data_IF_639242038166
#
_entry.id   IF_639242038166
#
_cell.length_a   1.000
_cell.length_b   1.000
_cell.length_c   1.000
_cell.angle_alpha   90.00
_cell.angle_beta   90.00
_cell.angle_gamma   90.00
#
_symmetry.space_group_name_H-M   'P 1'
#
loop_
_entity.id
_entity.type
_entity.pdbx_description
1 polymer ?
#
# COMPACT_ATOMS: atom_id res chain seq x y z
N UNK A 1 -4.72 -3.57 -8.34
CA UNK A 1 -3.74 -3.28 -8.77
C UNK A 1 -3.19 -4.62 -8.23
N UNK A 2 -2.54 -6.03 -8.73
CA UNK A 2 -1.93 -6.96 -7.46
C UNK A 2 -0.31 -6.25 -7.31
N UNK A 3 0.17 -7.65 -5.90
CA UNK A 3 1.35 -6.75 -5.62
C UNK A 3 2.25 -7.22 -6.73
N UNK A 4 2.20 -8.11 -7.23
CA UNK A 4 3.46 -8.02 -8.63
C UNK A 4 3.24 -6.46 -9.49
N UNK A 5 2.51 -6.55 -10.18
CA UNK A 5 2.58 -4.85 -10.87
C UNK A 5 3.10 -3.53 -10.21
N UNK A 6 2.43 -3.88 -8.79
CA UNK A 6 3.27 -3.08 -7.75
C UNK A 6 4.57 -2.56 -7.69
N UNK A 7 5.61 -4.15 -7.60
CA UNK A 7 6.46 -4.06 -7.50
C UNK A 7 7.26 -3.67 -8.84
N UNK A 8 6.41 -3.84 -9.78
CA UNK A 8 7.11 -3.57 -10.83
C UNK A 8 7.31 -1.97 -11.24
N UNK A 9 6.36 -1.22 -10.76
CA UNK A 9 5.88 0.18 -10.88
C UNK A 9 6.91 0.87 -10.19
N UNK A 10 7.31 0.08 -8.92
CA UNK A 10 8.92 0.53 -7.78
C UNK A 10 9.58 0.06 -8.09
N UNK A 11 10.23 -0.54 -8.93
CA UNK A 11 11.29 -1.10 -9.73
C UNK A 11 11.57 0.13 -11.02
N UNK A 12 10.42 0.04 -11.94
CA UNK A 12 10.53 1.70 -12.64
C UNK A 12 10.80 2.68 -11.60
N UNK A 13 10.51 3.43 -10.55
CA UNK A 13 10.51 4.26 -9.78
C UNK A 13 11.76 4.44 -9.43
N UNK A 14 12.35 3.35 -8.61
CA UNK A 14 13.92 2.97 -8.31
C UNK A 14 14.43 3.28 -9.39
N UNK A 15 14.37 2.57 -10.71
CA UNK A 15 15.47 3.11 -11.66
C UNK A 15 15.15 4.86 -11.69
N UNK A 16 14.10 5.42 -11.59
CA UNK A 16 14.58 6.87 -11.71
C UNK A 16 15.82 7.59 -11.13
N UNK A 17 14.92 6.92 -9.48
CA UNK A 17 15.85 7.67 -8.34
C UNK A 17 17.35 7.34 -8.50
N UNK A 18 18.02 6.48 -8.92
CA UNK A 18 19.12 6.15 -9.38
C UNK A 18 19.54 6.99 -10.16
N UNK A 19 18.95 7.76 -11.34
CA UNK A 19 19.17 8.72 -12.38
C UNK A 19 19.32 9.96 -11.33
N UNK A 20 18.30 10.20 -10.76
CA UNK A 20 18.40 11.09 -10.04
C UNK A 20 19.35 11.53 -9.33
N UNK A 21 19.84 10.76 -8.28
CA UNK A 21 20.49 10.46 -7.30
C UNK A 21 22.28 10.72 -8.10
N UNK A 22 22.54 10.24 -9.22
CA UNK A 22 23.61 9.97 -9.66
C UNK A 22 23.57 11.52 -10.44
N UNK A 23 22.61 12.14 -10.93
CA UNK A 23 23.06 13.75 -11.42
C UNK A 23 23.14 15.11 -10.38
N UNK A 24 22.68 14.30 -9.24
CA UNK A 24 22.91 15.39 -7.81
C UNK A 24 24.32 15.10 -7.28
N UNK A 25 25.30 14.03 -7.48
CA UNK A 25 26.61 13.81 -7.26
C UNK A 25 26.21 13.26 -5.99
N UNK A 26 25.04 12.98 -5.13
CA UNK A 26 25.14 12.80 -3.52
C UNK A 26 24.53 11.11 -3.58
N UNK A 27 24.95 10.65 -2.24
CA UNK A 27 24.39 9.66 -1.95
C UNK A 27 24.60 8.51 -2.72
N UNK A 28 25.99 7.89 -3.36
CA UNK A 28 26.08 7.29 -4.35
C UNK A 28 25.67 5.55 -3.90
N UNK A 29 25.82 5.30 -2.76
CA UNK A 29 25.40 3.83 -2.32
C UNK A 29 23.57 4.02 -2.19
N UNK A 30 22.89 5.11 -1.88
CA UNK A 30 21.85 4.68 -2.40
C UNK A 30 21.74 4.85 -3.78
N UNK A 31 22.11 5.78 -4.31
CA UNK A 31 22.03 4.98 -5.85
C UNK A 31 22.45 3.68 -6.21
N UNK A 32 23.23 3.16 -6.00
CA UNK A 32 23.50 1.76 -6.50
C UNK A 32 22.42 0.74 -5.76
N UNK A 33 21.97 1.08 -4.47
CA UNK A 33 20.90 0.16 -3.77
C UNK A 33 19.94 0.56 -4.40
N UNK A 34 19.21 1.51 -5.28
CA UNK A 34 18.23 1.45 -6.27
C UNK A 34 18.39 1.53 -7.51
N UNK A 35 19.62 0.98 -8.03
CA UNK A 35 19.69 0.12 -9.24
C UNK A 35 20.07 -1.47 -8.87
N UNK A 36 20.26 -1.76 -7.65
CA UNK A 36 20.11 -3.47 -7.21
C UNK A 36 18.83 -3.80 -7.17
N UNK A 37 18.15 -2.76 -6.28
CA UNK A 37 16.74 -3.34 -6.15
C UNK A 37 15.86 -3.42 -7.06
N UNK A 38 16.22 -2.49 -8.07
CA UNK A 38 15.53 -2.60 -9.35
C UNK A 38 15.47 -3.39 -10.61
N UNK A 39 17.20 -3.68 -10.13
CA UNK A 39 17.45 -4.98 -11.28
C UNK A 39 16.93 -5.99 -10.35
N UNK A 40 16.59 -6.42 -9.58
CA UNK A 40 16.41 -7.96 -8.47
C UNK A 40 14.73 -7.90 -9.29
N UNK A 41 14.11 -7.18 -8.59
CA UNK A 41 12.61 -6.44 -8.97
C UNK A 41 12.31 -7.14 -10.56
N UNK A 42 12.91 -6.04 -11.46
CA UNK A 42 12.57 -6.53 -12.95
C UNK A 42 12.86 -7.56 -13.46
N UNK A 43 14.04 -8.21 -12.79
CA UNK A 43 14.67 -10.08 -13.04
C UNK A 43 12.94 -10.79 -12.60
N UNK A 44 12.38 -10.42 -12.26
CA UNK A 44 11.42 -11.35 -11.83
C UNK A 44 9.97 -11.39 -12.81
N UNK A 45 10.40 -10.21 -13.70
CA UNK A 45 9.61 -10.60 -14.98
C UNK A 45 9.70 -11.30 -16.10
N UNK A 46 10.93 -12.03 -16.04
CA UNK A 46 11.63 -13.14 -16.68
C UNK A 46 11.50 -14.74 -16.15
N UNK A 47 10.86 -14.92 -15.04
CA UNK A 47 10.72 -15.95 -14.51
C UNK A 47 9.22 -16.63 -14.35
N UNK A 48 8.99 -18.03 -14.52
CA UNK A 48 7.77 -18.62 -14.63
C UNK A 48 6.66 -17.86 -13.17
N UNK A 49 5.36 -18.08 -13.44
CA UNK A 49 4.57 -17.06 -12.95
C UNK A 49 4.37 -17.44 -11.45
N UNK A 50 4.55 -18.34 -10.84
CA UNK A 50 4.77 -18.80 -9.67
C UNK A 50 5.83 -18.09 -9.02
N UNK A 51 6.80 -18.48 -9.60
CA UNK A 51 8.16 -18.16 -8.92
C UNK A 51 8.08 -16.55 -9.01
N UNK A 52 7.66 -16.37 -9.65
CA UNK A 52 7.30 -14.78 -10.05
C UNK A 52 6.36 -13.86 -8.97
N UNK A 53 5.21 -14.65 -8.54
CA UNK A 53 4.72 -14.34 -7.40
C UNK A 53 5.29 -14.53 -5.65
N UNK A 54 5.78 -15.38 -5.63
CA UNK A 54 6.82 -15.62 -4.62
C UNK A 54 8.12 -14.46 -4.75
N UNK A 55 8.48 -14.50 -5.81
CA UNK A 55 9.48 -13.42 -5.62
C UNK A 55 9.27 -12.18 -5.30
N UNK A 56 8.59 -11.78 -5.89
CA UNK A 56 7.78 -10.29 -6.01
C UNK A 56 7.42 -10.11 -4.51
N UNK A 57 6.64 -11.06 -3.39
CA UNK A 57 6.58 -11.19 -2.59
C UNK A 57 7.61 -10.95 -1.68
N UNK A 58 8.46 -12.13 -1.77
CA UNK A 58 9.94 -11.75 -1.23
C UNK A 58 10.75 -10.54 -1.35
N UNK A 59 10.49 -9.94 -2.07
CA UNK A 59 10.98 -8.59 -2.39
C UNK A 59 10.24 -7.62 -1.73
N UNK A 60 8.83 -7.48 -1.73
CA UNK A 60 8.21 -6.61 -1.12
C UNK A 60 8.12 -6.47 0.64
N UNK A 61 8.56 -7.86 0.86
CA UNK A 61 8.79 -8.05 2.41
C UNK A 61 10.69 -7.89 3.03
N UNK A 62 11.81 -7.41 1.93
CA UNK A 62 12.81 -6.86 2.42
C UNK A 62 12.62 -5.57 1.95
N UNK A 63 11.86 -4.75 1.34
CA UNK A 63 11.63 -3.43 0.79
C UNK A 63 10.89 -2.68 1.90
N UNK A 64 9.59 -3.24 1.99
CA UNK A 64 8.57 -2.40 2.64
C UNK A 64 7.94 -3.61 3.90
N UNK A 65 8.70 -4.07 4.82
CA UNK A 65 7.98 -5.46 5.43
C UNK A 65 6.58 -4.57 6.02
N UNK A 66 5.76 -5.43 6.53
CA UNK A 66 4.57 -4.72 7.48
C UNK A 66 4.81 -4.26 9.04
N UNK A 67 5.68 -5.53 9.72
CA UNK A 67 5.70 -5.76 11.21
C UNK A 67 6.87 -4.93 11.17
N UNK A 68 8.00 -4.50 10.44
CA UNK A 68 8.91 -3.83 10.77
C UNK A 68 9.60 -3.04 9.70
N UNK A 69 11.00 -2.01 10.27
CA UNK A 69 11.45 -1.53 9.12
C UNK A 69 12.12 -2.31 8.08
N UNK A 70 12.80 -1.82 6.52
CA UNK A 70 12.56 -2.36 5.58
C UNK A 70 13.81 -1.75 5.15
N UNK A 71 14.54 -2.17 3.61
CA UNK A 71 15.45 -1.23 3.33
C UNK A 71 15.16 -0.28 2.97
N UNK A 72 13.41 0.16 2.24
CA UNK A 72 13.44 1.56 2.04
C UNK A 72 13.24 2.03 3.16
N UNK A 73 13.06 1.94 4.20
CA UNK A 73 12.70 2.82 5.39
C UNK A 73 14.20 3.47 5.96
N UNK A 74 15.48 2.27 6.08
CA UNK A 74 16.24 2.73 6.58
C UNK A 74 17.69 3.39 5.92
N UNK A 75 17.50 3.26 4.10
CA UNK A 75 18.57 3.48 3.40
C UNK A 75 17.46 4.55 2.84
N UNK A 76 17.02 4.41 1.65
CA UNK A 76 16.14 4.94 0.54
C UNK A 76 15.63 5.86 1.00
N UNK A 77 14.75 6.15 2.10
CA UNK A 77 14.02 7.51 2.44
C UNK A 77 14.87 8.63 3.18
N UNK A 78 15.87 7.68 3.83
CA UNK A 78 16.90 8.60 4.32
C UNK A 78 17.82 9.40 3.47
N UNK A 79 18.31 8.46 2.55
CA UNK A 79 18.88 8.58 1.29
C UNK A 79 18.58 9.70 0.22
N UNK A 80 17.16 9.58 0.23
CA UNK A 80 16.66 10.68 -0.81
C UNK A 80 16.65 12.12 -0.26
N UNK A 81 16.01 12.10 1.26
CA UNK A 81 15.90 13.16 2.24
C UNK A 81 17.35 13.78 1.91
N UNK A 82 18.35 13.09 2.02
CA UNK A 82 20.05 13.63 2.03
C UNK A 82 20.62 14.58 1.17
N UNK A 83 19.95 13.66 0.06
CA UNK A 83 20.09 14.25 -1.61
C UNK A 83 19.64 15.14 -1.66
N UNK A 84 18.19 15.91 -1.27
CA UNK A 84 17.34 16.80 -1.27
C UNK A 84 16.45 16.48 -1.93
N UNK A 85 16.14 15.37 -2.53
CA UNK A 85 15.05 14.74 -3.79
C UNK A 85 13.52 14.77 -2.98
N UNK A 86 12.94 15.72 -2.41
CA UNK A 86 11.81 15.54 -1.19
C UNK A 86 10.76 14.72 -1.82
N UNK A 87 10.82 15.16 -3.46
CA UNK A 87 9.76 14.72 -3.84
C UNK A 87 9.55 13.49 -4.25
N UNK A 88 10.92 13.13 -4.64
CA UNK A 88 10.81 11.30 -5.10
C UNK A 88 10.69 10.21 -3.40
N UNK A 89 11.37 10.77 -2.06
CA UNK A 89 11.02 11.00 -0.84
C UNK A 89 9.27 10.81 -0.78
N UNK A 90 8.77 12.04 -0.93
CA UNK A 90 7.31 11.64 -0.87
C UNK A 90 6.44 10.42 -1.78
N UNK A 91 6.68 10.32 -3.12
CA UNK A 91 6.19 9.20 -3.82
C UNK A 91 7.27 7.72 -3.17
N UNK A 92 7.90 7.92 -2.94
CA UNK A 92 8.30 6.60 -2.71
C UNK A 92 7.54 6.18 -1.24
N UNK A 93 7.24 6.97 -0.41
CA UNK A 93 6.73 6.92 1.04
C UNK A 93 5.31 5.92 0.52
N UNK A 94 4.58 6.58 -0.18
CA UNK A 94 3.48 6.21 -1.14
C UNK A 94 3.16 5.00 -1.58
N UNK A 95 4.79 4.67 -2.10
CA UNK A 95 4.22 3.62 -3.22
C UNK A 95 4.41 2.24 -1.76
N UNK A 96 5.70 2.25 -0.86
CA UNK A 96 5.87 1.92 -0.15
C UNK A 96 4.25 1.59 1.13
N UNK A 97 3.77 2.47 1.50
CA UNK A 97 2.00 2.31 2.37
C UNK A 97 1.72 1.58 1.33
N UNK A 98 1.17 1.73 0.18
CA UNK A 98 0.81 0.98 -1.04
C UNK A 98 1.06 -0.71 -1.04
N UNK A 99 2.09 -0.71 -1.31
CA UNK A 99 3.05 -2.27 -1.16
C UNK A 99 2.28 -2.90 0.16
N UNK A 100 2.77 -2.21 1.27
CA UNK A 100 2.50 -2.99 2.65
C UNK A 100 0.98 -3.10 3.05
N UNK A 101 0.07 -1.82 1.80
CA UNK A 101 -1.19 -2.48 2.60
C UNK A 101 -2.28 -3.88 1.62
N UNK A 102 -1.39 -4.01 0.26
CA UNK A 102 -1.39 -5.38 -0.15
C UNK A 102 -0.86 -6.08 0.43
N UNK A 103 0.56 -6.46 1.19
CA UNK A 103 0.66 -7.53 2.18
C UNK A 103 -0.31 -7.66 2.77
N UNK A 104 -0.63 -6.64 3.97
CA UNK A 104 -2.25 -6.64 4.87
C UNK A 104 -3.37 -7.85 4.05
N UNK A 105 -4.11 -7.39 2.91
CA UNK A 105 -4.92 -8.19 2.02
C UNK A 105 -3.85 -9.20 1.85
N UNK A 106 -3.39 -9.83 1.24
CA UNK A 106 -2.62 -10.88 1.25
C UNK A 106 -2.52 -12.27 2.41
N UNK A 107 -1.98 -11.70 3.04
CA UNK A 107 -2.20 -12.80 5.20
C UNK A 107 -3.39 -12.31 5.69
N UNK A 108 -4.10 -12.02 5.44
CA UNK A 108 -5.35 -11.77 5.61
C UNK A 108 -6.75 -12.55 4.92
N UNK A 109 -6.11 -12.74 3.58
CA UNK A 109 -6.96 -13.64 3.02
C UNK A 109 -6.25 -15.18 2.77
N UNK A 110 -5.03 -15.28 3.40
CA UNK A 110 -4.42 -16.82 4.06
C UNK A 110 -4.87 -17.19 5.63
N UNK A 111 -5.72 -16.66 5.79
CA UNK A 111 -5.93 -16.57 7.45
C UNK A 111 -7.41 -16.64 7.95
N UNK A 112 -8.10 -17.73 7.84
CA UNK A 112 -9.58 -17.56 8.88
C UNK A 112 -9.24 -16.92 10.30
N UNK A 113 -8.11 -16.66 10.27
CA UNK A 113 -7.74 -16.53 12.31
C UNK A 113 -7.71 -15.33 12.66
N UNK A 114 -7.44 -13.95 11.19
CA UNK A 114 -6.44 -12.88 11.73
C UNK A 114 -7.44 -11.86 12.50
N UNK A 115 -9.25 -12.53 12.20
CA UNK A 115 -10.16 -11.49 12.91
C UNK A 115 -10.30 -12.06 13.97
N UNK A 116 -10.22 -13.51 14.50
CA UNK A 116 -10.32 -14.28 15.53
C UNK A 116 -8.75 -13.89 16.28
N UNK A 117 -8.01 -13.50 15.97
CA UNK A 117 -6.45 -13.41 16.79
C UNK A 117 -6.68 -11.77 17.02
N UNK A 118 -6.93 -10.87 15.82
CA UNK A 118 -7.29 -9.77 16.48
C UNK A 118 -8.12 -8.97 17.56
N UNK A 119 -9.55 -9.80 17.63
CA UNK A 119 -10.42 -9.53 18.44
C UNK A 119 -9.44 -10.54 19.88
N UNK A 120 -9.18 -11.94 19.69
CA UNK A 120 -8.72 -12.01 20.51
C UNK A 120 -7.62 -11.41 21.63
N UNK A 121 -6.46 -10.71 20.91
CA UNK A 121 -5.83 -9.34 21.78
C UNK A 121 -6.50 -8.48 22.03
N UNK A 122 -7.54 -7.84 21.14
CA UNK A 122 -8.03 -7.02 21.78
C UNK A 122 -9.24 -7.08 22.93
N UNK A 123 -9.61 -8.31 23.24
CA UNK A 123 -9.91 -8.95 24.19
C UNK A 123 -9.62 -9.26 25.44
N UNK A 124 -7.94 -9.92 25.00
CA UNK A 124 -6.92 -9.28 26.40
C UNK A 124 -6.61 -8.42 26.48
N UNK A 125 -6.18 -7.50 25.88
CA UNK A 125 -5.73 -6.63 25.91
C UNK A 125 -6.76 -5.18 26.57
N UNK A 126 -8.03 -5.21 26.25
CA UNK A 126 -9.00 -4.76 27.29
C UNK A 126 -10.62 -5.23 27.33
N UNK A 127 -9.92 -5.76 28.98
CA UNK A 127 -11.34 -7.38 29.16
C UNK A 127 -12.96 -6.21 29.17
N UNK A 128 -12.64 -5.32 29.40
CA UNK A 128 -14.00 -4.68 29.27
C UNK A 128 -14.98 -4.38 27.82
N UNK A 129 -14.05 -4.09 26.99
CA UNK A 129 -13.85 -3.88 25.32
C UNK A 129 -15.53 -4.35 25.01
N UNK A 130 -16.07 -5.46 25.66
CA UNK A 130 -17.27 -6.22 25.01
C UNK A 130 -18.20 -5.76 25.93
N UNK A 131 -18.34 -5.42 27.47
CA UNK A 131 -19.04 -5.51 28.54
C UNK A 131 -19.58 -3.58 28.27
N UNK A 132 -19.31 -2.78 27.37
CA UNK A 132 -20.06 -1.78 27.30
C UNK A 132 -19.89 -0.76 25.90
N UNK A 133 -20.45 -0.54 25.19
CA UNK A 133 -20.66 0.17 23.91
C UNK A 133 -20.09 1.35 23.39
N UNK A 134 -18.92 1.84 24.55
CA UNK A 134 -18.41 3.05 24.36
C UNK A 134 -16.80 2.91 23.55
N UNK A 135 -16.45 1.88 23.22
CA UNK A 135 -15.22 1.89 23.12
C UNK A 135 -15.13 1.52 21.58
N UNK A 136 -16.45 1.47 20.79
CA UNK A 136 -16.82 1.76 19.21
C UNK A 136 -16.28 3.02 18.89
N UNK A 137 -16.49 3.86 19.21
CA UNK A 137 -16.48 5.09 19.15
C UNK A 137 -15.39 5.75 18.13
N UNK A 138 -13.86 4.82 18.65
CA UNK A 138 -12.71 5.19 18.61
C UNK A 138 -12.36 4.26 17.20
N UNK A 139 -12.93 3.41 17.25
CA UNK A 139 -12.91 2.33 15.78
C UNK A 139 -13.79 2.76 14.93
N UNK A 140 -14.67 3.35 15.37
CA UNK A 140 -15.70 4.25 14.24
C UNK A 140 -15.14 5.40 14.09
N UNK A 141 -14.82 6.21 14.49
CA UNK A 141 -13.84 7.38 14.14
C UNK A 141 -12.77 6.64 13.36
N UNK A 142 -11.85 5.57 13.18
CA UNK A 142 -11.01 5.49 12.52
C UNK A 142 -11.57 4.92 11.05
N UNK A 143 -12.70 4.38 11.05
CA UNK A 143 -13.33 3.64 10.38
C UNK A 143 -13.79 5.01 9.34
N UNK A 144 -14.52 6.28 10.34
CA UNK A 144 -15.14 7.16 8.91
C UNK A 144 -14.04 7.77 8.80
N UNK A 145 -12.61 8.14 9.39
CA UNK A 145 -11.90 8.81 8.67
C UNK A 145 -11.23 7.90 7.40
N UNK A 146 -11.15 6.78 7.30
CA UNK A 146 -10.57 5.84 6.49
C UNK A 146 -11.52 6.17 5.28
N UNK A 147 -13.22 6.44 6.15
CA UNK A 147 -13.82 5.94 4.64
C UNK A 147 -14.11 7.26 4.38
N UNK A 148 -13.81 8.61 4.95
CA UNK A 148 -13.45 10.02 4.34
C UNK A 148 -12.26 9.99 3.81
N UNK A 149 -11.21 9.36 3.79
CA UNK A 149 -9.79 9.43 2.80
C UNK A 149 -10.30 8.51 1.75
N UNK A 150 -10.89 7.40 1.62
CA UNK A 150 -11.46 6.52 0.51
C UNK A 150 -12.71 7.58 -0.59
N UNK A 151 -13.76 8.32 0.43
CA UNK A 151 -14.35 9.22 -0.28
C UNK A 151 -13.49 10.15 -0.71
N UNK A 152 -12.59 10.95 -0.40
CA UNK A 152 -11.92 12.20 -0.92
C UNK A 152 -11.04 11.30 -2.13
N UNK A 153 -10.34 10.22 -2.31
CA UNK A 153 -9.57 9.82 -3.71
C UNK A 153 -10.26 9.31 -4.25
N UNK A 154 -11.85 8.68 -4.12
CA UNK A 154 -12.94 8.30 -5.03
C UNK A 154 -13.91 9.80 -5.79
N UNK A 155 -13.61 11.17 -5.00
CA UNK A 155 -14.18 12.07 -5.55
C UNK A 155 -12.92 12.87 -6.84
N UNK A 156 -12.08 12.18 -6.56
CA UNK A 156 -10.70 12.77 -7.71
C UNK A 156 -10.44 11.09 -8.62
N UNK A 157 -11.12 10.06 -8.96
CA UNK A 157 -11.23 8.79 -9.38
C UNK A 157 -12.00 9.18 -10.20
N UNK A 158 -12.20 8.41 -11.52
CA UNK A 158 -12.72 8.41 -12.84
C UNK A 158 -14.21 7.80 -12.62
N UNK A 159 -14.90 8.32 -13.47
CA UNK A 159 -16.95 7.36 -13.13
C UNK A 159 -16.28 6.09 -13.07
N UNK A 160 -15.88 5.49 -13.98
CA UNK A 160 -15.83 3.75 -13.79
C UNK A 160 -15.15 3.41 -12.33
N UNK A 161 -14.18 3.99 -11.82
CA UNK A 161 -13.51 3.76 -10.36
C UNK A 161 -14.83 3.79 -9.83
N UNK A 162 -15.57 4.59 -9.52
CA UNK A 162 -16.46 5.01 -8.73
C UNK A 162 -17.86 4.31 -8.68
N UNK A 163 -18.57 3.75 -9.98
CA UNK A 163 -18.92 2.58 -10.40
C UNK A 163 -19.43 1.14 -9.97
N UNK A 164 -17.42 1.40 -9.67
CA UNK A 164 -17.07 -0.54 -9.74
C UNK A 164 -17.06 -0.20 -7.86
N UNK A 165 -16.69 0.89 -7.47
CA UNK A 165 -16.33 1.04 -5.73
C UNK A 165 -17.73 0.66 -5.38
N UNK A 166 -18.70 1.69 -5.77
CA UNK A 166 -20.53 1.57 -5.21
C UNK A 166 -21.18 0.09 -5.47
N UNK A 167 -20.58 -0.47 -6.61
CA UNK A 167 -21.19 -2.29 -6.56
C UNK A 167 -20.09 -3.21 -5.53
N UNK A 168 -19.27 -2.62 -5.36
CA UNK A 168 -18.13 -3.15 -4.52
C UNK A 168 -18.72 -3.60 -2.94
N UNK A 169 -19.36 -2.17 -2.75
CA UNK A 169 -20.11 -1.97 -1.20
C UNK A 169 -21.81 -2.57 -1.19
N UNK A 170 -22.07 -3.35 -2.55
CA UNK A 170 -23.20 -3.84 -2.28
C UNK A 170 -24.69 -3.02 -2.92
N UNK A 171 -23.74 -1.52 -3.15
CA UNK A 171 -25.09 -0.45 -3.77
C UNK A 171 -25.85 -0.83 -5.02
N UNK A 172 -27.05 -0.98 -4.96
CA UNK A 172 -28.07 -1.31 -5.65
C UNK A 172 -27.50 -0.71 -7.08
N UNK A 173 -27.49 -1.72 -7.88
CA UNK A 173 -26.99 -0.39 -9.53
C UNK A 173 -27.96 0.27 -9.53
N UNK A 174 -29.51 -0.39 -9.84
CA UNK A 174 -30.66 0.59 -9.73
C UNK A 174 -30.42 2.04 -9.39
N UNK A 175 -30.27 2.14 -8.14
CA UNK A 175 -29.68 3.20 -7.41
C UNK A 175 -28.96 3.99 -7.80
N UNK A 176 -27.43 3.45 -8.12
CA UNK A 176 -26.33 4.11 -8.80
C UNK A 176 -27.32 4.53 -10.26
N UNK A 177 -27.97 4.34 -11.08
CA UNK A 177 -28.60 4.99 -11.93
C UNK A 177 -29.05 5.67 -12.00
N UNK A 178 -30.16 5.92 -10.94
CA UNK A 178 -31.05 6.67 -10.50
C UNK A 178 -30.48 7.67 -10.11
N UNK A 179 -29.30 8.21 -8.99
CA UNK A 179 -28.68 8.87 -8.70
C UNK A 179 -27.30 10.04 -9.54
N UNK A 180 -27.28 9.09 -11.11
CA UNK A 180 -26.30 9.82 -11.84
C UNK A 180 -27.35 10.23 -12.88
N UNK A 181 -28.34 9.58 -12.90
CA UNK A 181 -29.78 9.99 -13.96
C UNK A 181 -30.58 11.16 -13.38
N UNK A 182 -30.30 11.56 -12.42
CA UNK A 182 -30.90 13.24 -11.99
C UNK A 182 -30.53 14.24 -12.72
N UNK A 183 -30.85 15.35 -12.95
CA UNK A 183 -30.58 16.56 -13.54
C UNK A 183 -30.17 17.23 -12.17
N UNK A 184 -29.00 17.97 -12.39
CA UNK A 184 -28.50 18.47 -11.49
C UNK A 184 -29.95 20.02 -11.00
#
# INVERSE_FOLDING_TARGET
MNLTQMMFELGDFLAMCELKLLAVQKEHAVAELCRDLSGAINACAFIGFIARDKGTGGLANAICPLHDKGIADVHLVPGLEAAGLMQLKAELLKQIQQIRLCLVVDEMSGSPDVVSNTLGFLRISNPGLLEGNTLTAELDSLVEERAVLIGCAMKMGTIEMKVKFLLGLGVNPDQIYGLIAQPS
#
